data_IF_367104274983
#
_entry.id   IF_367104274983
#
_cell.length_a   1.000
_cell.length_b   1.000
_cell.length_c   1.000
_cell.angle_alpha   90.00
_cell.angle_beta   90.00
_cell.angle_gamma   90.00
#
_symmetry.space_group_name_H-M   'P 1'
#
loop_
_entity.id
_entity.type
_entity.pdbx_description
1 polymer ?
#
# COMPACT_ATOMS: atom_id res chain seq x y z
N UNK A 1 4.67 -30.43 -27.82
CA UNK A 1 3.90 -29.45 -27.54
C UNK A 1 3.35 -28.88 -26.58
N UNK A 2 4.09 -27.91 -25.79
CA UNK A 2 3.73 -27.19 -24.90
C UNK A 2 2.70 -26.28 -24.66
N UNK A 3 2.24 -25.87 -24.05
CA UNK A 3 1.38 -24.69 -23.82
C UNK A 3 1.70 -24.16 -22.89
N UNK A 4 2.79 -22.99 -22.74
CA UNK A 4 3.03 -22.17 -21.59
C UNK A 4 1.79 -22.16 -20.61
N UNK A 5 2.18 -21.80 -19.26
CA UNK A 5 1.48 -21.61 -18.22
C UNK A 5 0.67 -20.62 -18.20
N UNK A 6 -0.78 -20.30 -17.70
CA UNK A 6 -1.59 -19.26 -17.84
C UNK A 6 -0.73 -18.51 -16.74
N UNK A 7 -0.39 -17.38 -16.85
CA UNK A 7 -0.21 -15.98 -16.14
C UNK A 7 -1.40 -16.18 -14.91
N UNK A 8 -0.93 -15.81 -13.77
CA UNK A 8 -1.21 -15.69 -12.43
C UNK A 8 -2.16 -14.07 -12.74
N UNK A 9 -3.06 -14.36 -13.71
CA UNK A 9 -3.37 -12.68 -14.31
C UNK A 9 -4.33 -12.02 -13.07
N UNK A 10 -3.64 -10.74 -12.01
CA UNK A 10 -4.11 -10.49 -11.39
C UNK A 10 -5.59 -9.88 -11.52
N UNK A 11 -6.67 -10.42 -11.20
CA UNK A 11 -8.03 -9.30 -11.84
C UNK A 11 -8.14 -8.01 -11.40
N UNK A 12 -7.34 -7.39 -11.91
CA UNK A 12 -7.45 -5.79 -11.62
C UNK A 12 -9.18 -5.22 -11.50
N UNK A 13 -9.92 -5.73 -12.98
CA UNK A 13 -11.23 -5.32 -12.82
C UNK A 13 -12.03 -5.14 -11.49
N UNK A 14 -12.29 -6.12 -11.07
CA UNK A 14 -13.14 -6.36 -9.52
C UNK A 14 -12.78 -5.11 -8.91
N UNK A 15 -11.08 -4.29 -9.04
CA UNK A 15 -10.85 -3.34 -8.02
C UNK A 15 -11.52 -2.31 -8.77
N UNK A 16 -11.31 -1.45 -10.00
CA UNK A 16 -11.51 -0.59 -11.11
C UNK A 16 -12.97 -0.50 -10.76
N UNK A 17 -13.92 -1.55 -10.75
CA UNK A 17 -15.21 -1.34 -10.66
C UNK A 17 -16.01 -0.93 -9.43
N UNK A 18 -15.52 -1.40 -8.05
CA UNK A 18 -15.48 -0.95 -6.73
C UNK A 18 -15.22 0.53 -6.75
N UNK A 19 -13.81 0.49 -7.56
CA UNK A 19 -13.34 2.49 -6.99
C UNK A 19 -14.08 3.27 -8.16
N UNK A 20 -14.80 3.16 -9.17
CA UNK A 20 -15.24 3.79 -10.49
C UNK A 20 -16.12 4.61 -9.65
N UNK A 21 -17.29 4.05 -8.31
CA UNK A 21 -17.88 5.07 -7.80
C UNK A 21 -17.84 5.35 -6.36
N UNK A 22 -16.69 4.98 -5.92
CA UNK A 22 -16.67 5.02 -4.33
C UNK A 22 -15.02 5.74 -4.20
N UNK A 23 -14.09 5.71 -5.37
CA UNK A 23 -13.20 6.28 -5.13
C UNK A 23 -13.32 7.80 -4.41
N UNK A 24 -13.51 8.68 -5.11
CA UNK A 24 -13.92 10.31 -4.86
C UNK A 24 -13.98 10.54 -3.32
N UNK A 25 -15.41 9.75 -3.09
CA UNK A 25 -16.21 9.90 -1.29
C UNK A 25 -14.90 9.26 -0.35
N UNK A 26 -14.64 8.11 -1.19
CA UNK A 26 -13.15 7.59 0.22
C UNK A 26 -12.30 8.50 0.21
N UNK A 27 -11.69 8.86 -1.32
CA UNK A 27 -10.19 10.04 -0.88
C UNK A 27 -10.77 11.52 0.30
N UNK A 28 -12.36 11.89 -0.54
CA UNK A 28 -12.87 12.96 0.45
C UNK A 28 -13.19 12.60 2.27
N UNK A 29 -13.38 11.44 2.70
CA UNK A 29 -13.59 11.34 4.36
C UNK A 29 -12.15 10.77 4.58
N UNK A 30 -11.00 10.32 3.68
CA UNK A 30 -9.74 10.43 4.09
C UNK A 30 -9.03 11.86 4.30
N UNK A 31 -9.26 12.73 3.47
CA UNK A 31 -8.86 14.23 3.49
C UNK A 31 -9.63 14.75 4.74
N UNK A 32 -10.83 14.94 4.51
CA UNK A 32 -11.62 15.21 5.76
C UNK A 32 -11.48 14.98 7.75
N UNK A 33 -10.17 13.62 7.22
CA UNK A 33 -9.76 12.83 8.35
C UNK A 33 -10.80 11.81 9.37
N UNK A 34 -11.81 11.41 8.33
CA UNK A 34 -12.87 10.56 8.93
C UNK A 34 -13.46 9.17 7.71
N UNK A 35 -13.15 8.24 8.44
CA UNK A 35 -14.12 7.61 7.41
C UNK A 35 -15.39 6.94 7.64
N UNK A 36 -16.69 7.29 6.92
CA UNK A 36 -17.93 6.83 7.35
C UNK A 36 -18.54 5.79 6.33
N UNK A 37 -17.86 5.36 5.44
CA UNK A 37 -18.69 4.60 4.24
C UNK A 37 -17.93 3.49 3.91
N UNK A 38 -18.44 2.26 3.53
CA UNK A 38 -17.91 0.79 2.95
C UNK A 38 -16.70 0.70 1.96
N UNK A 39 -15.91 1.50 2.10
CA UNK A 39 -14.71 1.17 1.07
C UNK A 39 -13.33 0.89 1.53
N UNK A 40 -13.23 0.10 2.48
CA UNK A 40 -12.05 -0.64 2.91
C UNK A 40 -11.24 -1.47 2.54
N UNK A 41 -11.58 -2.67 1.69
CA UNK A 41 -11.61 -3.47 1.13
C UNK A 41 -11.25 -3.39 -0.23
N UNK A 42 -11.34 -2.23 -0.82
CA UNK A 42 -11.28 -2.28 -2.30
C UNK A 42 -9.98 -1.09 -2.37
N UNK A 43 -10.07 -0.49 -1.64
CA UNK A 43 -9.03 1.01 -1.56
C UNK A 43 -7.65 0.69 -1.21
N UNK A 44 -8.02 0.27 0.43
CA UNK A 44 -6.93 -0.26 1.29
C UNK A 44 -6.90 -2.15 1.52
N UNK A 45 -6.66 -3.11 0.00
CA UNK A 45 -6.56 -4.37 0.19
C UNK A 45 -5.11 -4.97 0.66
N UNK A 46 -5.78 -5.73 2.00
CA UNK A 46 -4.92 -6.48 2.39
C UNK A 46 -4.67 -8.46 1.72
N UNK A 47 -3.79 -8.98 2.35
CA UNK A 47 -3.65 -10.73 1.44
C UNK A 47 -5.20 -11.01 2.32
N UNK A 48 -5.39 -11.74 1.14
CA UNK A 48 -6.79 -12.56 0.80
C UNK A 48 -6.79 -13.60 1.93
N UNK A 49 -5.69 -13.71 2.56
CA UNK A 49 -5.50 -14.95 3.69
C UNK A 49 -5.86 -14.75 5.07
N UNK A 50 -6.11 -13.10 5.43
CA UNK A 50 -6.85 -12.28 6.33
C UNK A 50 -7.91 -12.14 6.55
N UNK A 51 -8.52 -12.46 5.58
CA UNK A 51 -10.03 -12.04 5.01
C UNK A 51 -10.86 -13.25 5.67
N UNK A 52 -12.04 -12.84 6.90
CA UNK A 52 -12.66 -13.18 7.33
C UNK A 52 -14.37 -13.33 6.50
N UNK A 53 -14.88 -12.06 6.40
CA UNK A 53 -15.84 -11.89 5.32
C UNK A 53 -15.78 -12.62 4.13
N UNK A 54 -16.42 -12.99 2.88
CA UNK A 54 -17.04 -13.21 1.31
C UNK A 54 -16.06 -11.76 0.83
N UNK A 55 -16.59 -10.45 1.25
CA UNK A 55 -16.32 -9.48 0.30
C UNK A 55 -14.67 -9.38 0.67
N UNK A 56 -14.14 -9.47 2.31
CA UNK A 56 -12.77 -9.42 2.35
C UNK A 56 -11.96 -10.20 1.14
N UNK A 57 -12.72 -11.86 1.15
CA UNK A 57 -11.74 -12.57 0.28
C UNK A 57 -11.85 -12.29 -0.46
N UNK A 58 -12.72 -12.06 -1.18
CA UNK A 58 -12.91 -11.10 -2.89
C UNK A 58 -12.37 -10.32 -2.81
N UNK A 59 -11.60 -8.99 -2.30
CA UNK A 59 -10.67 -7.94 -2.77
C UNK A 59 -9.64 -8.33 -2.23
N UNK A 60 -9.29 -9.83 -1.51
CA UNK A 60 -7.64 -9.79 -0.58
C UNK A 60 -7.18 -10.29 -1.89
N UNK A 61 -5.41 -9.45 -1.52
CA UNK A 61 -4.76 -10.00 -2.61
C UNK A 61 -4.04 -11.20 -2.71
N UNK A 62 -3.59 -11.69 -3.25
CA UNK A 62 -3.34 -13.08 -3.29
C UNK A 62 -2.00 -13.52 -2.29
N UNK A 63 -1.06 -12.48 -2.84
CA UNK A 63 0.49 -13.16 -2.78
C UNK A 63 1.23 -11.37 -2.96
N UNK A 64 2.69 -11.73 -2.79
CA UNK A 64 3.71 -10.99 -3.05
C UNK A 64 3.24 -10.12 -4.74
N UNK A 65 3.30 -10.84 -5.33
CA UNK A 65 3.46 -10.92 -7.24
C UNK A 65 1.89 -10.35 -7.87
N UNK A 66 1.31 -10.36 -6.62
CA UNK A 66 -0.36 -9.72 -7.37
C UNK A 66 -0.83 -8.42 -6.36
N UNK A 67 0.21 -8.03 -5.28
CA UNK A 67 0.51 -6.51 -4.44
C UNK A 67 1.27 -6.00 -5.59
N UNK A 68 2.17 -6.49 -6.08
CA UNK A 68 3.34 -6.28 -7.53
C UNK A 68 2.80 -5.21 -8.35
N UNK A 69 1.33 -6.13 -8.97
CA UNK A 69 0.96 -6.06 -10.47
C UNK A 69 -0.11 -5.18 -10.03
N UNK A 70 -0.90 -5.26 -8.39
CA UNK A 70 -1.67 -3.88 -8.00
C UNK A 70 -0.86 -2.47 -8.16
N UNK A 71 0.28 -2.41 -7.90
CA UNK A 71 0.91 -1.19 -7.72
C UNK A 71 1.04 -0.84 -9.24
N UNK A 72 1.88 -1.67 -9.96
CA UNK A 72 2.28 -1.43 -11.26
C UNK A 72 0.95 -1.22 -11.82
N UNK A 73 0.12 -1.47 -11.79
CA UNK A 73 -1.26 -0.76 -12.42
C UNK A 73 -1.55 0.98 -12.73
N UNK A 74 -1.99 1.16 -13.59
CA UNK A 74 -1.64 2.47 -14.30
C UNK A 74 -2.49 3.61 -12.90
N UNK A 75 -4.06 2.84 -12.88
CA UNK A 75 -4.60 3.14 -11.87
C UNK A 75 -5.00 3.03 -10.67
N UNK A 76 -4.49 1.56 -10.21
CA UNK A 76 -4.59 1.37 -8.60
C UNK A 76 -3.29 1.79 -7.88
N UNK A 77 -1.95 1.74 -8.31
CA UNK A 77 -0.50 1.98 -7.63
C UNK A 77 -0.92 3.54 -7.05
N UNK A 78 -1.60 4.37 -8.35
CA UNK A 78 -1.40 5.71 -8.11
C UNK A 78 -2.56 5.90 -7.16
N UNK A 79 -3.80 5.72 -7.01
CA UNK A 79 -5.15 6.16 -6.51
C UNK A 79 -4.65 5.51 -4.79
N UNK A 80 -3.70 4.16 -4.36
CA UNK A 80 -3.35 3.64 -3.46
C UNK A 80 -2.35 4.38 -2.84
N UNK A 81 -1.24 5.47 -3.64
CA UNK A 81 -0.26 5.96 -2.84
C UNK A 81 -0.84 7.33 -2.63
N UNK A 82 -2.13 7.99 -3.66
CA UNK A 82 -3.26 9.12 -3.03
C UNK A 82 -3.81 8.92 -1.67
N UNK A 83 -4.49 7.95 -1.67
CA UNK A 83 -5.36 7.43 -0.44
C UNK A 83 -4.31 7.43 0.33
N UNK A 84 -3.42 6.63 0.56
CA UNK A 84 -2.27 6.56 1.72
C UNK A 84 -1.33 7.96 2.05
N UNK A 85 -1.45 9.11 1.29
CA UNK A 85 -1.09 10.06 1.52
C UNK A 85 -1.75 10.88 2.26
N UNK A 86 -3.51 10.61 1.59
CA UNK A 86 -4.13 11.91 2.05
C UNK A 86 -4.51 11.53 3.93
N UNK A 87 -3.90 10.16 4.45
CA UNK A 87 -3.76 10.12 6.11
C UNK A 87 -2.80 10.74 6.34
N UNK A 88 -2.02 10.79 5.78
CA UNK A 88 -0.66 11.18 6.62
C UNK A 88 -0.81 13.21 6.86
N UNK A 89 -1.79 13.81 6.36
CA UNK A 89 -1.90 15.18 6.65
C UNK A 89 -2.41 14.79 8.20
N UNK A 90 -3.41 13.88 8.60
CA UNK A 90 -4.12 13.82 9.53
C UNK A 90 -3.03 13.17 11.15
N UNK A 91 -1.63 12.80 10.84
CA UNK A 91 -0.71 12.11 11.51
C UNK A 91 -0.82 12.76 13.24
N UNK A 92 -1.11 14.14 13.55
CA UNK A 92 -1.66 14.50 14.55
C UNK A 92 -2.53 14.09 15.29
N UNK A 93 -3.92 12.82 15.27
CA UNK A 93 -4.63 12.14 15.19
C UNK A 93 -4.35 11.12 15.40
N UNK A 94 -5.09 10.52 16.25
CA UNK A 94 -5.52 8.84 16.56
C UNK A 94 -6.07 8.10 15.43
N UNK A 95 -5.14 7.07 14.93
CA UNK A 95 -5.69 6.39 13.38
C UNK A 95 -6.93 5.37 13.82
N UNK A 96 -7.43 5.37 15.15
CA UNK A 96 -8.78 5.23 15.80
C UNK A 96 -9.99 5.95 15.23
N UNK A 97 -9.51 7.07 15.43
CA UNK A 97 -10.59 8.31 15.05
C UNK A 97 -10.97 8.80 13.82
N UNK A 98 -10.03 8.58 12.65
CA UNK A 98 -9.80 8.45 11.23
C UNK A 98 -10.49 7.00 11.01
N UNK A 99 -9.98 5.73 11.04
CA UNK A 99 -10.16 4.27 10.62
C UNK A 99 -11.65 3.69 11.67
N UNK A 100 -11.40 3.68 12.68
CA UNK A 100 -12.04 2.95 13.71
C UNK A 100 -11.47 1.95 13.93
N UNK A 101 -11.57 0.80 14.84
CA UNK A 101 -10.96 0.22 15.56
C UNK A 101 -11.04 -1.17 14.52
N UNK A 102 -11.10 -1.24 13.65
CA UNK A 102 -11.56 -2.71 12.43
C UNK A 102 -10.61 -1.80 11.54
N UNK A 103 -11.08 -1.44 10.76
CA UNK A 103 -10.84 -0.67 9.74
C UNK A 103 -8.90 0.05 10.10
N UNK A 104 -8.32 0.29 10.82
CA UNK A 104 -6.96 0.86 11.45
C UNK A 104 -6.01 -0.81 11.18
N UNK A 105 -7.15 -1.66 11.61
CA UNK A 105 -6.00 -3.10 11.90
C UNK A 105 -5.97 -3.59 10.07
N UNK A 106 -6.86 -3.20 9.32
CA UNK A 106 -6.54 -3.63 8.42
C UNK A 106 -5.86 -2.64 7.40
N UNK A 107 -5.64 -1.47 7.82
CA UNK A 107 -4.77 -0.35 7.17
C UNK A 107 -3.19 -1.02 7.40
N UNK A 108 -3.11 -1.16 8.83
CA UNK A 108 -1.58 -1.68 9.15
C UNK A 108 -1.30 -2.87 7.66
N UNK A 109 -2.23 -3.91 7.51
CA UNK A 109 -1.93 -5.22 6.96
C UNK A 109 -1.64 -4.90 5.83
N UNK A 110 -2.71 -3.71 5.08
CA UNK A 110 -2.03 -2.95 3.60
C UNK A 110 -1.13 -2.46 3.58
N UNK A 111 -1.01 -1.71 4.81
CA UNK A 111 0.83 -0.72 4.29
C UNK A 111 1.65 -2.01 4.59
N UNK A 112 1.70 -2.72 5.63
CA UNK A 112 2.64 -3.90 5.52
C UNK A 112 2.99 -4.93 4.22
N UNK A 113 1.68 -5.43 3.81
CA UNK A 113 1.99 -5.85 2.47
C UNK A 113 2.65 -4.58 1.32
N UNK A 114 1.75 -4.01 1.14
CA UNK A 114 2.36 -2.81 -0.11
C UNK A 114 3.77 -2.02 0.49
N UNK A 115 4.28 -2.42 1.95
CA UNK A 115 6.03 -2.00 1.90
C UNK A 115 6.65 -3.21 1.68
N UNK A 116 6.29 -4.25 1.70
CA UNK A 116 6.95 -6.04 1.36
C UNK A 116 7.21 -5.72 -0.37
N UNK A 117 5.85 -5.43 -0.78
CA UNK A 117 5.34 -5.40 -2.01
C UNK A 117 6.70 -4.29 -2.75
N UNK A 118 7.94 -3.68 -1.98
CA UNK A 118 8.94 -2.21 -2.44
C UNK A 118 7.81 -1.54 -3.45
N UNK A 119 6.60 -0.90 -2.59
CA UNK A 119 5.53 0.15 -3.15
C UNK A 119 6.72 1.85 -2.48
N UNK A 120 5.20 2.69 -2.83
CA UNK A 120 6.14 3.61 -2.55
C UNK A 120 6.35 3.98 -1.13
N UNK A 121 7.55 4.78 -0.25
CA UNK A 121 7.50 5.17 1.01
C UNK A 121 6.81 5.49 1.84
N UNK A 122 5.57 5.78 1.48
CA UNK A 122 3.96 6.04 1.66
C UNK A 122 3.67 5.09 2.71
N UNK A 123 3.51 4.04 2.65
CA UNK A 123 2.95 2.84 3.25
C UNK A 123 3.75 2.97 4.74
N UNK A 124 5.13 3.07 4.43
CA UNK A 124 6.18 3.48 5.57
C UNK A 124 5.80 4.13 6.36
N UNK A 125 5.78 5.49 6.16
CA UNK A 125 5.73 6.54 6.71
C UNK A 125 3.82 6.50 7.84
N UNK A 126 3.35 5.52 6.94
CA UNK A 126 2.14 5.18 7.69
C UNK A 126 2.67 4.19 8.53
N UNK A 127 3.27 2.93 8.74
CA UNK A 127 3.62 2.43 9.79
C UNK A 127 4.00 2.98 11.02
N UNK A 128 4.98 4.08 10.85
CA UNK A 128 5.34 4.76 11.79
C UNK A 128 4.92 5.76 12.34
N UNK A 129 3.99 6.49 11.39
CA UNK A 129 3.26 7.71 12.47
C UNK A 129 2.24 7.03 12.66
N UNK A 130 1.42 6.04 12.58
CA UNK A 130 0.13 5.29 13.06
C UNK A 130 0.81 4.03 13.76
N UNK A 131 1.55 3.56 13.88
CA UNK A 131 1.54 2.01 14.11
C UNK A 131 3.40 1.43 14.88
N UNK A 132 3.93 3.16 15.18
CA UNK A 132 5.21 3.01 15.86
C UNK A 132 5.99 1.97 15.76
N UNK A 133 6.26 2.03 13.97
CA UNK A 133 6.76 0.96 13.23
C UNK A 133 6.42 -0.07 13.13
N UNK A 134 5.46 -0.60 13.93
CA UNK A 134 5.07 -1.98 14.10
C UNK A 134 3.94 -2.40 12.79
N UNK A 135 5.06 -3.52 11.80
CA UNK A 135 3.77 -4.20 10.85
C UNK A 135 3.49 -5.12 11.32
N UNK A 136 1.95 -5.39 10.49
CA UNK A 136 1.25 -6.36 10.46
C UNK A 136 2.09 -7.94 10.78
N UNK A 137 2.14 -8.36 11.81
CA UNK A 137 2.52 -9.65 11.94
C UNK A 137 2.51 -10.95 11.29
N UNK A 138 0.67 -11.20 11.07
CA UNK A 138 -0.07 -11.54 10.42
C UNK A 138 0.24 -11.74 8.71
N UNK A 139 0.56 -10.13 8.37
CA UNK A 139 1.05 -10.34 7.19
C UNK A 139 2.03 -10.89 6.92
N UNK A 140 3.23 -10.80 7.62
CA UNK A 140 4.75 -11.27 7.59
C UNK A 140 4.40 -12.49 7.12
N UNK A 141 4.01 -13.40 8.29
CA UNK A 141 3.47 -15.18 8.44
C UNK A 141 3.38 -15.06 6.98
N UNK A 142 1.99 -14.74 6.80
CA UNK A 142 1.72 -15.41 4.91
C UNK A 142 2.92 -14.94 4.52
N UNK A 143 3.78 -14.22 4.06
CA UNK A 143 4.63 -13.83 3.01
C UNK A 143 5.70 -14.95 3.31
N UNK A 144 5.92 -15.10 4.46
CA UNK A 144 7.10 -15.77 5.04
C UNK A 144 8.04 -15.44 5.43
N UNK A 145 7.80 -13.80 5.94
CA UNK A 145 9.07 -13.00 6.27
C UNK A 145 8.37 -12.97 7.79
N UNK A 146 9.59 -12.46 8.32
CA UNK A 146 9.76 -11.89 9.58
C UNK A 146 10.33 -10.20 9.53
N UNK A 147 10.65 -9.76 11.24
CA UNK A 147 11.12 -8.09 11.23
C UNK A 147 12.27 -7.70 10.47
N UNK A 148 12.85 -8.76 10.67
CA UNK A 148 14.62 -8.45 10.10
C UNK A 148 14.74 -8.53 8.95
N UNK A 149 14.19 -9.84 8.21
CA UNK A 149 14.14 -9.61 6.71
C UNK A 149 13.11 -8.89 6.06
N UNK A 150 11.41 -8.08 6.68
CA UNK A 150 10.90 -7.05 6.33
C UNK A 150 12.00 -5.73 6.27
N UNK A 151 12.52 -6.00 7.37
CA UNK A 151 13.72 -4.75 7.63
C UNK A 151 14.88 -4.39 6.46
N UNK A 152 15.32 -5.78 6.06
CA UNK A 152 16.45 -6.00 5.13
C UNK A 152 16.32 -5.78 3.62
N UNK A 153 15.34 -6.50 3.30
CA UNK A 153 14.43 -5.97 1.96
C UNK A 153 14.24 -4.68 1.91
N UNK A 154 13.72 -3.31 2.50
CA UNK A 154 13.39 -2.61 2.68
C UNK A 154 15.10 -1.27 2.95
N UNK A 155 16.09 -2.21 3.00
CA UNK A 155 17.37 -1.32 2.97
C UNK A 155 18.40 -1.41 1.76
N UNK A 156 18.34 -2.63 1.25
CA UNK A 156 18.68 -2.77 0.16
C UNK A 156 18.43 -2.12 -1.14
N UNK A 157 17.29 -2.05 -0.98
CA UNK A 157 16.98 -0.27 -2.16
C UNK A 157 17.51 0.69 -1.73
N UNK A 158 17.84 1.37 -0.67
CA UNK A 158 18.11 3.03 -0.45
C UNK A 158 20.09 2.71 -1.09
N UNK A 159 20.41 1.38 -1.51
CA UNK A 159 21.65 1.89 -1.66
C UNK A 159 21.78 1.22 -3.86
N UNK A 160 20.53 0.99 -4.16
CA UNK A 160 20.81 1.09 -5.49
C UNK A 160 19.85 2.45 -5.75
N UNK A 161 19.10 3.45 -5.05
CA UNK A 161 19.18 5.13 -5.47
C UNK A 161 20.36 6.12 -5.27
N UNK A 162 21.45 5.01 -5.00
CA UNK A 162 22.71 6.12 -4.78
C UNK A 162 23.34 6.42 -5.81
N UNK A 163 22.96 5.40 -7.20
CA UNK A 163 23.82 5.25 -8.64
C UNK A 163 22.95 5.99 -9.88
N UNK A 164 22.93 7.46 -9.39
CA UNK A 164 22.52 8.13 -10.40
C UNK A 164 23.13 10.28 -10.40
N UNK A 165 24.53 9.94 -10.19
CA UNK A 165 25.16 10.95 -10.27
C UNK A 165 24.54 11.58 -11.18
N UNK A 166 24.05 13.09 -10.76
CA UNK A 166 24.35 14.17 -11.94
C UNK A 166 24.83 15.70 -11.46
N UNK A 167 26.09 15.73 -10.86
CA UNK A 167 26.65 16.83 -10.43
C UNK A 167 27.16 17.29 -11.80
N UNK A 168 26.31 18.45 -12.07
CA UNK A 168 26.96 19.58 -12.81
C UNK A 168 26.04 21.03 -12.59
N UNK A 169 26.25 21.92 -11.51
CA UNK A 169 26.03 23.60 -11.95
C UNK A 169 27.27 24.05 -12.70
N UNK A 170 26.75 25.11 -13.52
CA UNK A 170 27.67 25.72 -14.37
C UNK A 170 27.81 27.11 -13.54
N UNK A 171 28.56 27.27 -13.13
CA UNK A 171 29.35 28.88 -12.19
C UNK A 171 28.49 30.62 -13.14
N UNK A 172 28.42 30.98 -12.58
CA UNK A 172 28.21 32.00 -13.35
C UNK A 172 29.74 33.24 -13.68
N UNK A 173 29.90 33.38 -14.63
CA UNK A 173 30.61 34.41 -15.35
C UNK A 173 30.16 35.52 -15.49
N UNK A 174 30.39 36.74 -14.37
CA UNK A 174 30.39 38.19 -14.59
C UNK A 174 31.91 38.80 -14.86
N UNK A 175 31.89 39.44 -16.31
CA UNK A 175 33.26 39.69 -16.47
C UNK A 175 33.25 39.61 -18.40
#
# INVERSE_FOLDING_TARGET
MEKEGTDNMFDSERFLHAQEANYITALTELRDGQKRTHWMWYIFPQLKALGRSQTAKYFGIEDLIAAESYLAHVLLGPRLVEAASALLFHKSLPIDTIMGSIDRMKLRSTATLFAAANGDPVFLKLLEHFYERHPCERTLEVLGLDLDNFGLIRHLDRRASRCSGFDKFPEEVTG
#
